data_IF_134789704995
#
_entry.id   IF_134789704995
#
_cell.length_a   1.000
_cell.length_b   1.000
_cell.length_c   1.000
_cell.angle_alpha   90.00
_cell.angle_beta   90.00
_cell.angle_gamma   90.00
#
_symmetry.space_group_name_H-M   'P 1'
#
loop_
_entity.id
_entity.type
_entity.pdbx_description
1 polymer ?
#
# COMPACT_ATOMS: atom_id res chain seq x y z
N UNK A 1 3.88 2.11 5.27
CA UNK A 1 4.99 1.73 5.05
C UNK A 1 6.22 2.98 5.36
N UNK A 2 5.40 3.98 6.07
CA UNK A 2 6.16 5.13 6.88
C UNK A 2 6.87 4.73 7.90
N UNK A 3 6.93 4.07 8.42
CA UNK A 3 6.30 3.79 10.28
C UNK A 3 8.33 4.46 10.51
N UNK A 4 9.22 3.72 9.58
CA UNK A 4 10.72 4.80 9.75
C UNK A 4 11.46 5.84 9.90
N UNK A 5 10.06 6.97 9.21
CA UNK A 5 9.93 8.59 9.28
C UNK A 5 9.08 8.84 10.29
N UNK A 6 8.55 7.89 11.04
CA UNK A 6 7.26 8.46 12.57
C UNK A 6 7.40 9.50 13.20
N UNK A 7 6.58 11.14 12.97
CA UNK A 7 7.16 11.52 13.73
C UNK A 7 8.20 12.77 12.86
N UNK A 8 9.11 12.48 11.78
CA UNK A 8 9.64 13.10 11.01
C UNK A 8 9.11 14.21 9.70
N UNK A 9 9.39 15.21 9.91
CA UNK A 9 9.21 16.47 8.80
C UNK A 9 7.66 16.44 8.61
N UNK A 10 7.01 16.69 9.95
CA UNK A 10 5.58 16.77 10.09
C UNK A 10 5.23 18.01 9.14
N UNK A 11 5.92 19.51 9.11
CA UNK A 11 5.94 20.39 8.75
C UNK A 11 5.54 20.82 7.33
N UNK A 12 6.27 20.27 6.13
CA UNK A 12 6.43 19.98 5.11
C UNK A 12 5.00 19.70 4.59
N UNK A 13 5.10 20.43 3.15
CA UNK A 13 3.84 20.61 2.22
C UNK A 13 3.60 18.92 1.75
N UNK A 14 2.50 18.33 1.85
CA UNK A 14 2.47 16.94 1.34
C UNK A 14 3.22 16.70 -0.20
N UNK A 15 3.37 17.81 -1.18
CA UNK A 15 3.91 17.30 -2.50
C UNK A 15 5.36 17.63 -2.13
N UNK A 16 6.12 18.03 -1.64
CA UNK A 16 7.81 18.23 -1.04
C UNK A 16 7.43 16.87 -0.26
N UNK A 17 6.90 16.57 0.89
CA UNK A 17 7.14 15.45 1.76
C UNK A 17 7.09 14.49 1.45
N UNK A 18 6.30 14.14 0.44
CA UNK A 18 6.26 12.96 -1.06
C UNK A 18 7.64 12.70 -1.58
N UNK A 19 8.11 14.06 -2.36
CA UNK A 19 8.82 13.49 -2.70
C UNK A 19 10.00 13.72 -1.89
N UNK A 20 10.85 14.02 -1.53
CA UNK A 20 12.48 14.27 -0.78
C UNK A 20 11.91 12.88 0.37
N UNK A 21 11.03 12.72 1.14
CA UNK A 21 11.28 12.16 1.98
C UNK A 21 10.06 10.56 1.85
N UNK A 22 9.13 10.42 1.67
CA UNK A 22 8.21 9.32 1.56
C UNK A 22 8.66 8.69 0.40
N UNK A 23 8.85 8.74 -1.06
CA UNK A 23 8.86 7.76 -1.93
C UNK A 23 10.20 7.42 -2.29
N UNK A 24 11.11 8.10 -1.60
CA UNK A 24 13.01 7.62 -1.13
C UNK A 24 12.17 6.26 -0.15
N UNK A 25 11.88 6.52 1.01
CA UNK A 25 11.87 5.20 2.13
C UNK A 25 10.97 4.13 1.41
N UNK A 26 10.44 4.59 0.45
CA UNK A 26 8.86 3.53 0.63
C UNK A 26 9.50 2.76 -0.67
N UNK A 27 10.68 3.49 -2.14
CA UNK A 27 11.35 2.55 -2.53
C UNK A 27 11.97 1.77 -1.67
N UNK A 28 12.87 1.55 -1.06
CA UNK A 28 13.59 1.10 -0.22
C UNK A 28 13.10 -0.87 -0.07
N UNK A 29 11.72 -0.50 0.15
CA UNK A 29 10.92 -1.67 0.82
C UNK A 29 10.97 -2.53 -1.26
N UNK A 30 11.60 -2.36 -1.61
CA UNK A 30 12.37 -3.22 -2.67
C UNK A 30 13.13 -4.59 -2.33
N UNK A 31 14.12 -3.86 -0.86
CA UNK A 31 14.84 -4.81 -0.16
C UNK A 31 13.82 -5.56 0.99
N UNK A 32 13.43 -7.19 0.41
CA UNK A 32 12.80 -7.94 1.15
C UNK A 32 12.78 -7.98 2.78
N UNK A 33 14.60 -8.26 3.36
CA UNK A 33 14.95 -8.20 4.32
C UNK A 33 14.57 -6.55 5.01
N UNK A 34 14.69 -5.46 4.67
CA UNK A 34 14.30 -4.37 5.00
C UNK A 34 12.77 -4.11 5.18
N UNK A 35 12.00 -4.73 4.17
CA UNK A 35 10.60 -4.78 4.60
C UNK A 35 9.86 -5.53 5.74
N UNK A 36 10.63 -6.82 5.65
CA UNK A 36 10.21 -7.80 7.06
C UNK A 36 10.68 -7.29 8.06
N UNK A 37 11.83 -6.72 8.63
CA UNK A 37 12.52 -6.17 9.28
C UNK A 37 11.22 -5.05 9.86
N UNK A 38 11.07 -4.07 9.13
CA UNK A 38 10.35 -2.98 9.70
C UNK A 38 8.47 -3.65 9.72
N UNK A 39 7.84 -3.96 8.90
CA UNK A 39 6.70 -4.59 8.88
C UNK A 39 6.69 -5.13 10.77
N UNK A 40 7.80 -6.41 10.89
CA UNK A 40 7.08 -6.87 12.20
C UNK A 40 7.82 -6.41 13.11
N UNK A 41 8.71 -4.80 13.33
CA UNK A 41 8.50 -3.87 14.42
C UNK A 41 7.27 -3.31 13.87
N UNK A 42 6.91 -2.50 12.87
CA UNK A 42 5.59 -1.94 12.75
C UNK A 42 4.15 -2.66 13.66
N UNK A 43 3.94 -4.01 13.21
CA UNK A 43 2.83 -4.60 13.41
C UNK A 43 2.92 -4.98 15.31
N UNK A 44 4.00 -5.31 15.63
CA UNK A 44 4.27 -5.93 16.53
C UNK A 44 4.18 -4.33 17.77
N UNK A 45 4.66 -3.29 17.07
CA UNK A 45 4.42 -2.51 17.94
C UNK A 45 2.80 -1.55 18.40
N UNK A 46 2.09 -1.55 17.18
CA UNK A 46 0.90 -1.66 16.90
C UNK A 46 -0.45 -2.81 17.91
N UNK A 47 -0.04 -4.02 17.92
CA UNK A 47 -0.29 -4.55 18.73
C UNK A 47 -0.33 -4.39 20.37
N UNK A 48 1.32 -4.09 20.84
CA UNK A 48 1.59 -3.95 21.94
C UNK A 48 0.46 -2.60 22.27
N UNK A 49 0.24 -1.42 21.58
CA UNK A 49 -0.20 -0.26 21.93
C UNK A 49 -2.12 -0.88 21.68
N UNK A 50 -2.49 -1.72 21.92
CA UNK A 50 -3.84 -2.30 21.52
C UNK A 50 -4.39 -2.16 20.07
N UNK A 51 -3.75 -1.74 19.13
CA UNK A 51 -4.19 -1.62 17.56
C UNK A 51 -4.50 -3.25 17.18
N UNK A 52 -5.46 -3.71 17.48
CA UNK A 52 -5.78 -5.22 16.76
C UNK A 52 -6.05 -5.44 15.75
N UNK A 53 -6.74 -3.92 14.81
CA UNK A 53 -7.29 -4.48 13.61
C UNK A 53 -6.04 -3.50 12.65
N UNK A 54 -5.65 -3.31 11.87
CA UNK A 54 -5.01 -2.53 10.64
C UNK A 54 -5.61 -2.48 9.15
N UNK A 55 -5.62 -1.33 8.41
CA UNK A 55 -5.90 -1.25 6.94
C UNK A 55 -4.54 -0.14 6.88
N UNK A 56 -3.77 -1.50 6.12
CA UNK A 56 -1.75 -0.90 4.91
C UNK A 56 -2.47 -0.63 4.05
N UNK A 57 -2.12 0.42 4.02
CA UNK A 57 -1.04 0.71 2.45
C UNK A 57 0.23 0.75 2.38
N UNK A 58 0.30 -0.83 1.68
CA UNK A 58 1.91 -1.21 1.51
C UNK A 58 2.59 -0.29 0.74
N UNK A 59 3.64 -0.97 -0.53
CA UNK A 59 4.16 -0.53 -1.28
C UNK A 59 3.76 -0.79 -2.99
N UNK A 60 4.18 -0.32 -3.64
CA UNK A 60 4.04 -1.05 -4.80
C UNK A 60 4.61 -2.05 -5.05
N UNK A 61 5.54 -2.19 -3.83
CA UNK A 61 6.63 -3.72 -4.37
C UNK A 61 5.68 -4.67 -3.83
N UNK A 62 5.40 -6.07 -5.02
CA UNK A 62 4.97 -7.08 -4.75
C UNK A 62 4.84 -7.46 -3.32
N UNK A 63 6.60 -7.74 -3.50
CA UNK A 63 6.55 -9.01 -2.39
C UNK A 63 6.98 -8.27 -1.17
N UNK A 64 7.18 -6.48 -0.55
CA UNK A 64 6.84 -6.30 -0.02
C UNK A 64 5.59 -6.25 0.48
N UNK A 65 4.17 -6.34 -0.01
CA UNK A 65 3.01 -6.49 0.19
C UNK A 65 2.88 -7.97 0.69
N UNK A 66 3.21 -9.18 0.46
CA UNK A 66 3.16 -10.39 0.64
C UNK A 66 4.00 -10.39 2.00
N UNK A 67 4.90 -9.93 2.29
CA UNK A 67 5.83 -9.86 3.87
C UNK A 67 4.66 -9.39 4.74
N UNK A 68 4.08 -8.01 4.63
CA UNK A 68 3.31 -7.71 5.13
C UNK A 68 1.75 -8.44 6.15
N UNK A 69 1.44 -8.77 4.53
CA UNK A 69 0.66 -9.81 4.41
C UNK A 69 0.44 -10.81 5.52
N UNK A 70 2.01 -12.17 5.59
CA UNK A 70 2.41 -12.84 6.38
C UNK A 70 2.53 -12.46 7.70
N UNK A 71 3.45 -11.55 7.99
CA UNK A 71 3.14 -10.66 9.37
C UNK A 71 1.83 -10.59 9.85
N UNK A 72 1.38 -9.75 9.37
CA UNK A 72 -0.41 -9.61 10.42
C UNK A 72 -0.50 -10.85 10.40
N UNK A 73 -0.60 -12.07 9.91
CA UNK A 73 -1.02 -13.04 10.16
C UNK A 73 -0.62 -13.79 11.06
N UNK A 74 0.75 -13.56 10.72
CA UNK A 74 2.06 -14.30 11.80
C UNK A 74 1.70 -13.54 13.38
N UNK A 75 1.66 -12.60 13.35
CA UNK A 75 1.50 -12.44 14.52
C UNK A 75 -0.02 -12.14 15.11
N UNK A 76 -1.05 -12.06 14.56
CA UNK A 76 -2.20 -12.52 15.05
C UNK A 76 -3.36 -11.33 14.66
N UNK A 77 -2.35 -10.11 13.71
CA UNK A 77 -3.42 -8.86 13.63
C UNK A 77 -4.38 -8.93 12.70
N UNK A 78 -5.58 -8.64 13.02
CA UNK A 78 -6.44 -8.05 12.06
C UNK A 78 -5.89 -7.56 11.23
N UNK A 79 -5.94 -7.65 9.65
CA UNK A 79 -5.53 -6.53 8.19
C UNK A 79 -6.35 -6.82 7.17
N UNK A 80 -5.79 -5.48 6.81
CA UNK A 80 -6.79 -5.41 5.18
C UNK A 80 -5.51 -4.56 4.84
N UNK A 81 -4.59 -5.50 3.38
CA UNK A 81 -3.38 -5.18 3.09
C UNK A 81 -3.77 -4.89 1.71
N UNK A 82 -3.28 -3.60 1.21
CA UNK A 82 -3.48 -3.89 -0.33
C UNK A 82 -2.02 -3.06 -0.62
N UNK A 83 -1.65 -3.54 -1.79
CA UNK A 83 -0.53 -3.17 -3.05
C UNK A 83 -1.16 -2.09 -3.36
N UNK A 84 -0.24 -0.69 -3.27
CA UNK A 84 -0.38 0.73 -3.91
C UNK A 84 -0.44 0.23 -5.25
N UNK A 85 -0.91 1.52 -5.64
CA UNK A 85 -0.93 1.74 -7.39
C UNK A 85 -0.69 3.19 -7.51
N UNK A 86 0.04 2.79 -8.06
CA UNK A 86 0.39 4.60 -8.94
C UNK A 86 1.60 4.50 -10.21
N UNK A 87 0.60 4.93 -11.41
CA UNK A 87 1.28 5.04 -12.62
C UNK A 87 1.11 6.61 -13.48
N UNK A 88 0.72 7.46 -12.61
CA UNK A 88 0.97 9.01 -13.49
C UNK A 88 2.45 9.16 -13.22
N UNK A 89 2.64 9.24 -15.23
CA UNK A 89 4.06 9.63 -15.32
C UNK A 89 4.37 11.01 -14.90
N UNK A 90 4.02 11.94 -14.71
CA UNK A 90 3.97 13.65 -14.51
C UNK A 90 4.20 13.98 -13.16
N UNK A 91 3.11 13.18 -12.15
CA UNK A 91 2.99 12.85 -10.69
C UNK A 91 3.94 11.88 -9.66
N UNK A 92 4.44 11.12 -10.61
CA UNK A 92 5.01 10.08 -9.87
C UNK A 92 6.59 10.19 -10.25
N UNK A 93 7.31 9.54 -9.21
CA UNK A 93 8.87 9.28 -9.95
C UNK A 93 9.20 8.06 -10.58
N UNK A 94 10.06 8.38 -11.20
CA UNK A 94 9.99 6.86 -12.45
C UNK A 94 10.46 5.67 -11.18
N UNK A 95 11.63 6.06 -10.67
CA UNK A 95 12.18 4.88 -9.33
C UNK A 95 10.94 4.24 -8.49
N UNK A 96 9.68 4.67 -8.30
CA UNK A 96 8.90 4.32 -7.53
C UNK A 96 7.37 4.66 -8.17
N UNK A 97 7.11 4.15 -8.99
CA UNK A 97 6.10 3.89 -9.62
C UNK A 97 5.27 2.48 -10.59
N UNK A 98 4.55 2.24 -10.91
CA UNK A 98 3.98 1.19 -11.66
C UNK A 98 4.26 1.96 -12.75
N UNK A 99 4.68 1.00 -13.92
CA UNK A 99 5.54 1.77 -15.59
C UNK A 99 4.47 0.81 -16.65
N UNK A 100 3.00 0.56 -16.00
CA UNK A 100 2.42 0.10 -17.59
C UNK A 100 0.89 0.11 -16.63
N UNK A 101 -0.17 0.06 -17.00
CA UNK A 101 -1.24 0.38 -16.49
C UNK A 101 -1.70 -1.56 -16.31
N UNK A 102 -1.41 -2.63 -17.14
CA UNK A 102 -0.92 -4.10 -17.19
C UNK A 102 -0.59 -4.54 -15.91
N UNK A 103 0.97 -4.08 -15.90
CA UNK A 103 1.52 -4.09 -14.32
C UNK A 103 1.10 -4.05 -13.21
N UNK A 104 0.64 -2.70 -13.33
CA UNK A 104 -0.42 -2.15 -12.07
C UNK A 104 -1.56 -3.09 -11.56
N UNK A 105 -2.27 -3.38 -12.81
CA UNK A 105 -3.52 -4.35 -12.69
C UNK A 105 -3.19 -5.59 -12.23
N UNK A 106 -2.29 -6.09 -12.65
CA UNK A 106 -2.10 -7.65 -12.89
C UNK A 106 -1.59 -7.36 -11.10
N UNK A 107 -0.40 -6.84 -10.82
CA UNK A 107 0.18 -6.74 -9.36
C UNK A 107 -0.79 -6.87 -8.34
N UNK A 108 -2.02 -6.06 -8.55
CA UNK A 108 -3.00 -5.98 -7.75
C UNK A 108 -3.84 -7.54 -8.03
N UNK A 109 -4.04 -8.09 -8.83
CA UNK A 109 -4.89 -9.37 -9.17
C UNK A 109 -4.05 -9.97 -8.29
N UNK A 110 -3.06 -10.57 -8.26
CA UNK A 110 -1.93 -11.26 -7.88
C UNK A 110 -1.72 -11.06 -6.22
N UNK A 111 -1.87 -9.85 -5.67
CA UNK A 111 -1.77 -9.67 -4.25
C UNK A 111 -3.12 -10.02 -3.65
N UNK A 112 -4.64 -10.11 -4.27
CA UNK A 112 -5.16 -10.59 -4.18
C UNK A 112 -5.53 -11.80 -3.83
N UNK A 113 -5.18 -12.52 -4.65
CA UNK A 113 -5.35 -13.90 -4.98
C UNK A 113 -4.17 -14.41 -4.00
N UNK A 114 -3.03 -14.12 -3.56
CA UNK A 114 -1.93 -14.62 -2.57
C UNK A 114 -2.34 -14.54 -1.40
N UNK A 115 -3.17 -13.50 -1.03
CA UNK A 115 -3.56 -12.87 0.49
C UNK A 115 -4.75 -13.84 0.70
N UNK A 116 -5.57 -14.50 0.10
CA UNK A 116 -7.10 -15.36 -0.43
C UNK A 116 -6.73 -16.70 -0.07
N UNK A 117 -5.04 -17.03 -0.42
CA UNK A 117 -4.60 -18.36 -0.48
C UNK A 117 -3.46 -18.55 0.23
N UNK A 118 -3.29 -17.28 1.51
CA UNK A 118 -2.17 -17.87 2.87
C UNK A 118 -2.68 -19.20 3.37
N UNK A 119 -1.73 -19.94 4.11
CA UNK A 119 -1.68 -20.86 4.52
C UNK A 119 -2.10 -20.42 5.94
N UNK A 120 -3.21 -20.95 6.91
CA UNK A 120 -3.61 -20.57 8.29
C UNK A 120 -4.28 -19.29 8.65
N UNK A 121 -5.23 -18.49 7.08
CA UNK A 121 -5.69 -17.55 6.62
C UNK A 121 -7.44 -17.78 6.82
N UNK A 122 -7.78 -19.25 7.47
CA UNK A 122 -8.84 -19.83 7.88
C UNK A 122 -10.23 -18.77 8.25
N UNK A 123 -10.07 -18.04 9.28
CA UNK A 123 -10.83 -16.82 9.83
C UNK A 123 -10.74 -15.64 9.18
N UNK A 124 -9.89 -15.58 8.04
CA UNK A 124 -10.25 -14.91 7.18
C UNK A 124 -9.65 -12.96 7.87
N UNK A 125 -8.18 -13.68 8.71
CA UNK A 125 -8.12 -12.56 9.38
C UNK A 125 -7.06 -11.20 8.87
N UNK A 126 -6.52 -11.84 7.92
CA UNK A 126 -6.01 -10.56 7.07
C UNK A 126 -6.70 -11.11 5.43
N UNK A 127 -7.16 -9.74 4.85
CA UNK A 127 -7.82 -9.59 3.97
C UNK A 127 -7.60 -8.78 2.61
N UNK A 128 -7.42 -9.21 1.92
CA UNK A 128 -7.27 -8.11 0.20
C UNK A 128 -7.98 -7.14 0.32
N UNK A 129 -7.00 -5.82 0.27
CA UNK A 129 -7.73 -4.60 -0.24
C UNK A 129 -7.33 -3.93 -1.77
N UNK A 130 -8.27 -3.15 -2.57
CA UNK A 130 -7.53 -2.58 -3.65
C UNK A 130 -7.34 -1.23 -3.55
N UNK A 131 -6.10 -0.75 -3.89
CA UNK A 131 -5.50 0.39 -3.08
C UNK A 131 -4.94 1.27 -3.80
N UNK A 132 -5.55 2.11 -4.69
CA UNK A 132 -4.90 3.26 -5.65
C UNK A 132 -4.62 4.09 -4.62
N UNK A 133 -3.18 5.06 -4.81
CA UNK A 133 -2.88 5.60 -3.46
C UNK A 133 -3.80 6.90 -3.68
N UNK A 134 -3.66 7.66 -4.48
CA UNK A 134 -4.60 8.58 -4.70
C UNK A 134 -4.80 9.20 -5.97
N UNK A 135 -5.87 10.19 -6.36
CA UNK A 135 -6.21 10.05 -7.69
C UNK A 135 -4.90 11.16 -8.65
N UNK A 136 -4.18 12.05 -7.92
CA UNK A 136 -3.03 12.46 -8.85
C UNK A 136 -1.91 11.66 -9.13
N UNK A 137 -1.77 10.44 -8.42
CA UNK A 137 -0.83 9.65 -8.60
C UNK A 137 -1.36 8.85 -9.56
N UNK A 138 -2.76 8.01 -10.19
CA UNK A 138 -2.98 7.12 -10.64
C UNK A 138 -3.80 7.91 -12.25
N UNK A 139 -3.30 7.04 -13.15
CA UNK A 139 -4.11 7.45 -14.64
C UNK A 139 -5.67 6.79 -14.28
N UNK A 140 -6.73 7.82 -15.03
CA UNK A 140 -7.93 7.32 -15.30
C UNK A 140 -8.22 5.91 -15.69
N UNK A 141 -7.06 5.36 -16.98
CA UNK A 141 -6.93 4.53 -17.44
C UNK A 141 -7.03 2.97 -15.98
N UNK A 142 -5.60 2.72 -15.06
CA UNK A 142 -5.87 2.42 -13.89
C UNK A 142 -6.97 2.35 -12.70
N UNK A 143 -7.02 3.59 -12.57
CA UNK A 143 -8.60 3.63 -11.55
C UNK A 143 -9.86 2.96 -11.98
N UNK A 144 -10.08 3.00 -13.23
CA UNK A 144 -11.14 2.12 -14.29
C UNK A 144 -10.79 0.99 -13.79
N UNK A 145 -9.79 0.29 -14.13
CA UNK A 145 -9.29 -1.30 -13.87
C UNK A 145 -9.17 -1.28 -12.88
N UNK A 146 -8.84 -0.86 -12.01
CA UNK A 146 -9.20 -0.84 -10.20
C UNK A 146 -10.25 -1.33 -9.94
N UNK A 147 -11.42 -0.62 -10.37
CA UNK A 147 -13.03 -0.53 -10.09
C UNK A 147 -13.35 -1.69 -10.48
N UNK A 148 -12.97 -1.99 -12.07
CA UNK A 148 -13.82 -3.64 -12.21
C UNK A 148 -12.96 -4.72 -11.32
N UNK A 149 -11.68 -4.41 -11.10
CA UNK A 149 -11.05 -5.67 -10.12
C UNK A 149 -11.54 -5.53 -9.17
N UNK A 150 -11.83 -4.46 -8.09
CA UNK A 150 -12.78 -3.94 -6.83
C UNK A 150 -14.11 -5.26 -6.92
N UNK A 151 -14.78 -5.21 -7.99
CA UNK A 151 -16.31 -5.40 -8.15
C UNK A 151 -15.64 -6.61 -8.28
N UNK A 152 -15.32 -7.61 -9.56
CA UNK A 152 -15.24 -9.09 -10.11
C UNK A 152 -14.30 -9.76 -8.94
N UNK A 153 -13.61 -8.95 -7.66
CA UNK A 153 -13.21 -9.99 -6.88
C UNK A 153 -13.58 -9.38 -5.53
N UNK A 154 -14.88 -8.83 -5.22
CA UNK A 154 -15.54 -8.89 -4.21
C UNK A 154 -14.43 -8.12 -3.20
N UNK A 155 -13.69 -6.80 -3.61
CA UNK A 155 -12.66 -6.68 -3.20
C UNK A 155 -13.36 -4.69 -2.22
N UNK A 156 -12.51 -4.59 -0.94
CA UNK A 156 -12.57 -3.18 -0.19
C UNK A 156 -12.00 -2.63 -1.45
N UNK A 157 -12.30 -0.86 -1.09
CA UNK A 157 -11.05 0.20 -1.94
C UNK A 157 -10.46 1.04 -0.76
N UNK A 158 -9.31 1.18 -0.80
CA UNK A 158 -9.21 2.34 -0.12
C UNK A 158 -7.92 3.27 -0.95
N UNK A 159 -8.04 4.58 -0.50
CA UNK A 159 -7.40 6.04 -1.38
C UNK A 159 -6.77 6.52 -0.11
N UNK A 160 -6.68 7.92 -0.58
CA UNK A 160 -6.92 8.81 0.05
C UNK A 160 -7.07 9.75 -0.65
N UNK A 161 -7.69 11.08 -0.15
CA UNK A 161 -8.47 12.01 -0.71
C UNK A 161 -9.31 13.19 0.21
N UNK A 162 -8.85 14.41 -0.76
CA UNK A 162 -8.97 15.77 0.15
C UNK A 162 -8.09 16.01 0.88
N UNK A 163 -6.58 15.70 0.52
CA UNK A 163 -5.31 15.60 1.71
C UNK A 163 -4.29 17.10 1.66
N UNK A 164 -4.95 17.85 0.52
CA UNK A 164 -4.17 18.87 0.25
C UNK A 164 -4.75 19.69 -0.86
N UNK A 165 -4.69 21.35 -1.04
CA UNK A 165 -5.27 22.17 -1.51
C UNK A 165 -4.83 21.85 -2.91
N UNK A 166 -3.32 21.46 -3.25
CA UNK A 166 -3.05 20.71 -4.45
C UNK A 166 -3.70 19.52 -5.29
N UNK A 167 -4.25 18.67 -4.52
CA UNK A 167 -5.17 17.62 -5.14
C UNK A 167 -6.17 18.54 -5.40
N UNK A 168 -6.98 18.89 -4.90
CA UNK A 168 -8.08 19.92 -5.05
C UNK A 168 -8.07 20.63 -6.67
N UNK A 169 -7.01 20.93 -6.96
CA UNK A 169 -7.06 21.78 -7.93
C UNK A 169 -6.40 20.79 -9.29
N UNK A 170 -6.19 19.93 -8.89
CA UNK A 170 -5.76 18.29 -9.89
C UNK A 170 -7.39 17.80 -10.44
#
# INVERSE_FOLDING_TARGET
PQWPQIGQVLHRPLQEWLEQYTFPLEARYSDTKFAEQVYKDLVSTLIANGTTTGVYFSTIHQDATRILAQVCLDLGQRAFVGKVVMDHEEQCPDYYRDHSIDAALAGTVESIEFIRKLKLNSSALVQPMVTPRFIPSCSDAVLRGLGQIAADYQCRVQTHCSESDWEHQF
#
